data_IF_295007878774
#
_entry.id   IF_295007878774
#
_cell.length_a   1.000
_cell.length_b   1.000
_cell.length_c   1.000
_cell.angle_alpha   90.00
_cell.angle_beta   90.00
_cell.angle_gamma   90.00
#
_symmetry.space_group_name_H-M   'P 1'
#
loop_
_entity.id
_entity.type
_entity.pdbx_description
1 polymer ?
#
# COMPACT_ATOMS: atom_id res chain seq x y z
N UNK A 1 26.01 -10.28 -3.44
CA UNK A 1 24.18 -9.65 -3.53
C UNK A 1 23.44 -10.19 -2.83
N UNK A 2 22.88 -9.35 -2.07
CA UNK A 2 21.85 -9.85 -1.18
C UNK A 2 20.94 -10.01 -1.57
N UNK A 3 20.32 -11.20 -1.63
CA UNK A 3 19.09 -11.34 -2.57
C UNK A 3 17.92 -10.87 -1.91
N UNK A 4 17.04 -9.72 -1.91
CA UNK A 4 15.91 -9.36 -1.24
C UNK A 4 14.53 -10.97 -1.51
N UNK A 5 14.58 -11.54 -0.86
CA UNK A 5 13.55 -12.58 -0.59
C UNK A 5 12.35 -11.81 -0.24
N UNK A 6 11.18 -11.67 -0.98
CA UNK A 6 10.03 -10.60 -0.40
C UNK A 6 8.87 -12.20 -0.24
N UNK A 7 9.40 -12.30 1.65
CA UNK A 7 8.69 -13.06 2.41
C UNK A 7 7.50 -12.31 2.73
N UNK A 8 6.14 -12.17 2.48
CA UNK A 8 5.26 -11.93 2.47
C UNK A 8 4.83 -10.84 2.21
N UNK A 9 4.12 -10.44 1.59
CA UNK A 9 3.19 -8.94 1.51
C UNK A 9 2.54 -8.45 2.78
N UNK A 10 2.87 -7.47 4.00
CA UNK A 10 2.07 -7.03 5.11
C UNK A 10 0.68 -7.25 4.48
N UNK A 11 0.25 -7.21 3.63
CA UNK A 11 -1.56 -7.17 3.08
C UNK A 11 -1.68 -8.22 2.58
N UNK A 12 -2.66 -8.99 2.81
CA UNK A 12 -3.20 -9.93 1.82
C UNK A 12 -3.81 -9.14 0.60
N UNK A 13 -3.51 -9.65 -0.90
CA UNK A 13 -3.74 -8.88 -2.02
C UNK A 13 -5.57 -8.71 -1.64
N UNK A 14 -6.32 -9.24 -1.47
CA UNK A 14 -7.68 -9.33 -2.03
C UNK A 14 -7.81 -7.98 -0.17
N UNK A 15 -6.98 -8.24 0.58
CA UNK A 15 -7.68 -7.29 1.76
C UNK A 15 -7.15 -5.92 1.19
N UNK A 16 -5.87 -6.08 0.75
CA UNK A 16 -5.03 -4.64 -0.07
C UNK A 16 -6.53 -3.79 -1.21
N UNK A 17 -7.12 -5.11 -1.77
CA UNK A 17 -7.91 -4.43 -2.83
C UNK A 17 -9.00 -3.76 -2.37
N UNK A 18 -9.75 -4.50 -1.32
CA UNK A 18 -11.07 -4.05 -0.69
C UNK A 18 -10.68 -2.48 -0.69
N UNK A 19 -9.19 -2.39 0.10
CA UNK A 19 -9.11 -1.21 0.96
C UNK A 19 -8.95 -0.26 -0.06
N UNK A 20 -8.89 -0.20 -0.99
CA UNK A 20 -8.62 0.66 -2.39
C UNK A 20 -9.81 1.92 -2.39
N UNK A 21 -10.92 0.58 -2.70
CA UNK A 21 -12.09 1.39 -3.30
C UNK A 21 -12.81 1.76 -1.87
N UNK A 22 -12.66 1.23 -0.98
CA UNK A 22 -13.33 2.16 0.90
C UNK A 22 -12.29 3.59 0.82
N UNK A 23 -10.93 3.63 0.30
CA UNK A 23 -10.63 4.50 0.84
C UNK A 23 -10.74 5.65 -0.43
N UNK A 24 -11.03 4.94 -1.81
CA UNK A 24 -11.23 5.93 -2.06
C UNK A 24 -13.02 6.53 -2.85
N UNK A 25 -14.29 5.59 -1.57
CA UNK A 25 -15.49 5.98 -1.31
C UNK A 25 -14.88 7.51 -0.31
N UNK A 26 -13.83 7.21 0.78
CA UNK A 26 -13.60 8.02 1.73
C UNK A 26 -12.94 9.62 1.05
N UNK A 27 -12.13 9.77 0.17
CA UNK A 27 -11.56 10.61 -0.67
C UNK A 27 -12.57 11.03 -1.75
N UNK A 28 -13.72 10.37 -1.99
CA UNK A 28 -14.95 11.08 -2.47
C UNK A 28 -14.43 11.12 -4.57
N UNK A 29 -13.97 9.83 -4.62
CA UNK A 29 -13.28 9.19 -5.68
C UNK A 29 -14.21 8.56 -6.96
N UNK A 30 -14.76 7.76 -6.22
CA UNK A 30 -15.61 6.56 -6.96
C UNK A 30 -15.95 6.60 -7.67
N UNK A 31 -16.80 7.76 -8.16
CA UNK A 31 -17.29 7.99 -9.39
C UNK A 31 -16.33 8.31 -10.57
N UNK A 32 -15.24 8.53 -10.28
CA UNK A 32 -14.37 8.85 -11.33
C UNK A 32 -13.61 7.18 -11.52
N UNK A 33 -13.61 6.01 -10.62
CA UNK A 33 -13.10 4.99 -10.98
C UNK A 33 -14.44 4.01 -12.04
N UNK A 34 -13.67 3.52 -13.23
CA UNK A 34 -14.54 2.61 -13.56
C UNK A 34 -14.25 1.42 -12.58
N UNK A 35 -15.57 0.82 -12.19
CA UNK A 35 -15.32 0.11 -11.17
C UNK A 35 -15.90 -1.52 -11.67
N UNK A 36 -16.86 -1.24 -12.96
CA UNK A 36 -17.01 -2.69 -13.25
C UNK A 36 -15.43 -3.37 -13.97
N UNK A 37 -14.93 -2.44 -14.99
CA UNK A 37 -13.72 -3.33 -15.56
C UNK A 37 -12.14 -2.85 -14.26
N UNK A 38 -12.45 -2.39 -13.22
CA UNK A 38 -11.62 -2.27 -11.97
C UNK A 38 -10.18 -0.99 -12.88
N UNK A 39 -10.99 -0.18 -13.33
CA UNK A 39 -10.09 0.66 -14.86
C UNK A 39 -9.83 2.07 -13.59
N UNK A 40 -8.63 2.37 -14.00
CA UNK A 40 -8.37 3.77 -12.96
C UNK A 40 -7.66 4.57 -13.67
N UNK A 41 -7.09 4.25 -15.13
CA UNK A 41 -6.85 5.02 -15.73
C UNK A 41 -7.03 6.67 -16.48
N UNK A 42 -8.18 6.83 -16.09
CA UNK A 42 -9.35 7.43 -16.17
C UNK A 42 -9.09 8.99 -15.32
N UNK A 43 -8.16 8.24 -13.62
CA UNK A 43 -8.30 8.95 -12.74
C UNK A 43 -7.08 9.46 -12.58
N UNK A 44 -7.71 10.90 -12.37
CA UNK A 44 -6.22 12.07 -12.00
C UNK A 44 -4.84 11.11 -11.01
N UNK A 45 -3.72 11.35 -11.63
CA UNK A 45 -2.62 10.74 -10.88
C UNK A 45 -2.85 10.90 -9.43
N UNK A 46 -2.62 12.29 -9.37
CA UNK A 46 -2.61 12.71 -7.83
C UNK A 46 -4.10 12.42 -6.93
N UNK A 47 -5.00 11.56 -7.54
CA UNK A 47 -5.92 11.32 -7.04
C UNK A 47 -5.37 9.15 -6.78
N UNK A 48 -5.19 8.71 -7.74
CA UNK A 48 -4.34 7.46 -7.30
C UNK A 48 -3.64 7.33 -6.42
N UNK A 49 -2.52 8.41 -6.51
CA UNK A 49 -1.44 8.54 -5.53
C UNK A 49 -1.85 9.23 -4.30
N UNK A 50 -3.32 9.26 -3.99
CA UNK A 50 -3.46 9.65 -2.47
C UNK A 50 -4.26 8.00 -1.96
N UNK A 51 -5.08 7.63 -2.85
CA UNK A 51 -4.96 6.53 -2.41
C UNK A 51 -3.98 4.78 -2.06
N UNK A 52 -3.45 5.03 -3.33
CA UNK A 52 -2.54 3.58 -3.24
C UNK A 52 -1.29 4.83 -1.72
N UNK A 53 -0.94 6.06 -2.10
CA UNK A 53 -0.21 6.76 -0.86
C UNK A 53 -0.58 5.74 0.85
N UNK A 54 -2.13 6.15 0.89
CA UNK A 54 -2.60 5.40 2.29
C UNK A 54 -2.38 3.92 2.74
N UNK A 55 -1.99 3.61 1.58
CA UNK A 55 -2.23 1.88 1.63
C UNK A 55 -0.82 1.43 1.64
N UNK A 56 0.07 1.33 0.58
CA UNK A 56 1.16 1.53 0.90
C UNK A 56 2.40 1.98 1.31
N UNK A 57 1.95 3.46 1.28
CA UNK A 57 2.82 4.31 1.96
C UNK A 57 2.97 4.10 3.70
N UNK A 58 1.98 3.97 4.01
CA UNK A 58 1.74 3.63 5.63
C UNK A 58 2.19 2.17 5.73
N UNK A 59 2.24 1.32 5.05
CA UNK A 59 2.95 -0.41 5.05
C UNK A 59 4.57 -0.17 5.32
N UNK A 60 5.12 1.12 4.06
CA UNK A 60 6.81 1.18 3.94
C UNK A 60 6.92 1.80 5.52
N UNK A 61 5.99 2.74 5.83
CA UNK A 61 6.55 3.52 7.19
C UNK A 61 6.49 2.78 8.15
N UNK A 62 5.53 1.38 8.34
CA UNK A 62 5.62 0.69 9.02
C UNK A 62 6.68 -0.52 9.31
N UNK A 63 7.25 -0.82 8.04
CA UNK A 63 8.29 -1.44 7.89
C UNK A 63 9.59 -1.32 8.18
N UNK A 64 9.90 0.36 7.77
CA UNK A 64 11.25 1.27 8.50
C UNK A 64 11.08 1.12 9.72
N UNK A 65 10.00 1.51 10.49
CA UNK A 65 9.42 1.11 12.07
C UNK A 65 10.37 0.32 12.58
N UNK A 66 9.71 -1.51 11.93
CA UNK A 66 9.73 -2.66 12.37
C UNK A 66 11.68 -2.56 12.38
N UNK A 67 12.38 -2.24 11.42
CA UNK A 67 13.54 -2.61 10.88
C UNK A 67 14.33 -1.16 12.21
N UNK A 68 13.93 -0.64 11.95
CA UNK A 68 14.73 0.41 12.82
C UNK A 68 14.47 -0.35 14.25
N UNK A 69 13.45 -0.78 15.23
CA UNK A 69 13.14 -1.60 16.28
C UNK A 69 13.99 -3.01 16.35
N UNK A 70 14.40 -3.42 15.28
CA UNK A 70 15.07 -4.63 14.86
C UNK A 70 16.37 -4.46 15.33
N UNK A 71 16.98 -3.48 14.66
CA UNK A 71 18.50 -2.76 14.64
C UNK A 71 18.21 -2.37 16.39
N UNK A 72 17.27 -1.58 16.63
CA UNK A 72 18.05 -0.63 17.99
C UNK A 72 18.20 -2.23 19.04
N UNK A 73 17.15 -3.40 18.85
CA UNK A 73 17.70 -4.80 19.45
C UNK A 73 18.70 -5.06 19.32
N UNK A 74 19.46 -4.59 18.83
CA UNK A 74 21.19 -5.51 18.13
C UNK A 74 20.69 -6.31 17.38
N UNK A 75 19.18 -6.89 16.98
CA UNK A 75 18.88 -8.42 15.94
C UNK A 75 19.23 -7.71 14.44
N UNK A 76 20.03 -8.12 13.57
CA UNK A 76 19.64 -8.43 12.09
C UNK A 76 18.32 -8.05 11.28
N UNK A 77 18.30 -6.76 10.71
CA UNK A 77 16.71 -7.03 10.19
C UNK A 77 16.49 -8.29 8.75
N UNK A 78 17.78 -8.83 8.08
CA UNK A 78 17.84 -9.36 7.32
C UNK A 78 18.72 -10.78 7.60
#
# INVERSE_FOLDING_TARGET
MAKFTPEGTLLPADVADALKYEIAAELGITGKIDTANDYWGNVASRDCGRVGGKIGGNMVKLMIKRAEETLARGQSPF
#
